data_IF_883377724304
#
_entry.id   IF_883377724304
#
_cell.length_a   1.000
_cell.length_b   1.000
_cell.length_c   1.000
_cell.angle_alpha   90.00
_cell.angle_beta   90.00
_cell.angle_gamma   90.00
#
_symmetry.space_group_name_H-M   'P 1'
#
loop_
_entity.id
_entity.type
_entity.pdbx_description
1 polymer ?
#
# COMPACT_ATOMS: atom_id res chain seq x y z
N UNK A 1 9.37 7.10 -14.65
CA UNK A 1 9.75 8.13 -13.66
C UNK A 1 8.54 7.83 -12.32
N UNK A 2 8.41 7.43 -11.36
CA UNK A 2 7.72 7.33 -10.09
C UNK A 2 7.20 8.96 -9.79
N UNK A 3 5.85 9.91 -9.76
CA UNK A 3 5.73 10.69 -9.64
C UNK A 3 5.73 10.88 -8.09
N UNK A 4 6.85 11.82 -7.58
CA UNK A 4 6.88 11.29 -6.16
C UNK A 4 5.91 12.73 -5.41
N UNK A 5 4.80 12.96 -5.94
CA UNK A 5 3.65 13.54 -5.38
C UNK A 5 2.80 12.98 -4.63
N UNK A 6 2.87 12.75 -3.31
CA UNK A 6 2.02 12.30 -2.25
C UNK A 6 0.55 12.23 -2.50
N UNK A 7 -0.49 10.75 -3.08
CA UNK A 7 -1.66 11.17 -3.17
C UNK A 7 -2.48 12.06 -2.39
N UNK A 8 -3.43 13.07 -2.88
CA UNK A 8 -4.64 13.94 -2.15
C UNK A 8 -5.94 12.75 -1.39
N UNK A 9 -6.07 13.18 -0.46
CA UNK A 9 -7.50 12.76 0.18
C UNK A 9 -8.24 12.90 -0.68
N UNK A 10 -9.04 11.68 -0.72
CA UNK A 10 -10.23 11.25 -1.51
C UNK A 10 -9.75 10.75 -3.02
N UNK A 11 -8.22 10.82 -3.37
CA UNK A 11 -8.19 10.19 -4.43
C UNK A 11 -8.16 8.34 -4.53
N UNK A 12 -8.04 7.74 -5.48
CA UNK A 12 -8.53 6.77 -5.39
C UNK A 12 -6.62 6.33 -4.89
N UNK A 13 -6.70 5.55 -3.75
CA UNK A 13 -5.18 4.86 -3.46
C UNK A 13 -4.42 4.47 -4.57
N UNK A 14 -3.24 4.34 -4.59
CA UNK A 14 -2.20 3.52 -6.23
C UNK A 14 -1.92 2.27 -5.27
N UNK A 15 -1.85 1.02 -6.89
CA UNK A 15 -1.69 0.45 -6.72
C UNK A 15 -0.27 -0.19 -5.91
N UNK A 16 -0.38 -1.38 -5.69
CA UNK A 16 0.69 -1.73 -4.62
C UNK A 16 0.74 -3.42 -4.41
N UNK A 17 1.81 -4.38 -4.66
CA UNK A 17 2.01 -5.63 -4.29
C UNK A 17 2.90 -5.64 -3.82
N UNK A 18 2.29 -6.29 -2.73
CA UNK A 18 3.79 -6.67 -1.25
C UNK A 18 3.67 -7.85 -0.73
N UNK A 19 4.96 -8.27 -0.49
CA UNK A 19 5.49 -9.52 -0.03
C UNK A 19 4.95 -9.33 1.86
N UNK A 20 4.12 -9.99 2.29
CA UNK A 20 3.78 -10.11 3.40
C UNK A 20 5.43 -11.08 4.47
N UNK A 21 4.82 -11.36 5.90
CA UNK A 21 6.52 -11.43 6.66
C UNK A 21 5.70 -13.22 6.18
N UNK A 22 5.33 -13.87 5.99
CA UNK A 22 5.36 -15.29 5.97
C UNK A 22 5.65 -15.21 3.90
N UNK A 23 5.79 -14.68 3.30
CA UNK A 23 6.21 -14.81 2.18
C UNK A 23 4.93 -14.81 1.42
N UNK A 24 3.59 -14.77 1.67
CA UNK A 24 2.62 -14.67 0.95
C UNK A 24 2.28 -13.25 0.20
N UNK A 25 1.15 -12.99 -0.77
CA UNK A 25 1.62 -11.94 -1.86
C UNK A 25 0.09 -11.21 -1.25
N UNK A 26 0.21 -9.55 -1.02
CA UNK A 26 -0.90 -8.67 -0.49
C UNK A 26 -0.82 -7.65 -1.68
N UNK A 27 -2.40 -7.89 -2.37
CA UNK A 27 -1.96 -6.59 -3.57
C UNK A 27 -3.31 -5.89 -2.90
N UNK A 28 -3.35 -4.36 -3.53
CA UNK A 28 -4.51 -3.84 -3.57
C UNK A 28 -5.94 -3.87 -3.85
N UNK A 29 -5.71 -4.77 -4.95
CA UNK A 29 -6.86 -4.61 -5.58
C UNK A 29 -7.94 -6.07 -5.06
N UNK A 30 -7.23 -7.09 -4.14
CA UNK A 30 -7.97 -7.80 -3.36
C UNK A 30 -8.42 -7.78 -2.49
N UNK A 31 -7.71 -6.38 -1.76
CA UNK A 31 -8.53 -6.10 -0.34
C UNK A 31 -9.90 -4.64 -1.13
N UNK A 32 -10.05 -4.36 -1.92
CA UNK A 32 -11.18 -3.82 -2.71
C UNK A 32 -12.34 -3.55 -2.16
N UNK A 33 -12.97 -2.66 -1.77
CA UNK A 33 -14.93 -2.99 -0.51
C UNK A 33 -13.90 -2.83 0.77
N UNK A 34 -13.22 -3.26 1.24
CA UNK A 34 -12.55 -3.62 2.45
C UNK A 34 -12.04 -2.18 2.91
N UNK A 35 -12.57 -1.86 3.95
CA UNK A 35 -11.68 -0.58 4.73
C UNK A 35 -10.58 -1.14 5.28
N UNK A 36 -9.44 -0.44 5.31
CA UNK A 36 -8.35 -1.39 5.96
C UNK A 36 -6.78 -0.13 6.29
N UNK A 37 -6.00 -0.42 6.59
CA UNK A 37 -4.75 1.06 7.06
C UNK A 37 -3.97 0.56 6.49
N UNK A 38 -2.91 1.05 5.65
CA UNK A 38 -1.58 0.32 4.83
C UNK A 38 -0.28 1.58 5.74
N UNK A 39 0.07 1.34 6.61
CA UNK A 39 1.45 1.61 7.33
C UNK A 39 2.68 1.51 7.59
N UNK A 40 3.24 2.76 6.83
CA UNK A 40 4.69 2.18 6.41
C UNK A 40 5.92 2.96 7.60
N UNK A 41 6.32 1.94 8.07
CA UNK A 41 7.04 1.91 9.25
C UNK A 41 8.91 2.02 8.35
N UNK A 42 9.76 3.39 9.34
CA UNK A 42 11.04 3.00 8.91
C UNK A 42 11.45 2.26 9.91
N UNK A 43 12.52 1.12 9.37
CA UNK A 43 12.99 0.22 10.10
C UNK A 43 14.39 1.11 10.83
N UNK A 44 14.37 1.64 12.20
CA UNK A 44 15.91 2.37 12.67
C UNK A 44 16.90 1.43 13.21
N UNK A 45 17.67 1.14 12.03
CA UNK A 45 18.57 -0.15 12.56
C UNK A 45 19.59 0.85 14.08
#
# INVERSE_FOLDING_TARGET
MADTTAPAVGERACPFDLVDLDGGRVRLDDLRGQAFLLVFLRHAG
#
